data_IF_447287199275
#
_entry.id   IF_447287199275
#
_cell.length_a   1.000
_cell.length_b   1.000
_cell.length_c   1.000
_cell.angle_alpha   90.00
_cell.angle_beta   90.00
_cell.angle_gamma   90.00
#
_symmetry.space_group_name_H-M   'P 1'
#
loop_
_entity.id
_entity.type
_entity.pdbx_description
1 polymer ?
#
# COMPACT_ATOMS: atom_id res chain seq x y z
N UNK A 1 9.11 6.38 -6.50
CA UNK A 1 7.96 6.55 -7.58
C UNK A 1 8.10 6.94 -8.42
N UNK A 2 8.32 6.55 -9.95
CA UNK A 2 8.53 6.95 -11.44
C UNK A 2 7.02 7.71 -12.07
N UNK A 3 6.41 8.57 -11.28
CA UNK A 3 5.03 8.35 -11.76
C UNK A 3 4.87 10.13 -12.39
N UNK A 4 4.44 10.03 -13.54
CA UNK A 4 4.11 11.03 -14.67
C UNK A 4 3.16 12.15 -14.59
N UNK A 5 3.68 13.30 -15.04
CA UNK A 5 2.71 14.51 -15.07
C UNK A 5 0.86 13.88 -15.22
N UNK A 6 1.00 13.00 -16.70
CA UNK A 6 -0.36 13.06 -16.54
C UNK A 6 -0.95 11.66 -16.76
N UNK A 7 -0.10 10.61 -15.71
CA UNK A 7 -0.32 9.29 -15.48
C UNK A 7 -1.93 9.30 -14.43
N UNK A 8 -2.68 8.83 -15.12
CA UNK A 8 -3.73 8.43 -13.72
C UNK A 8 -3.67 7.42 -12.93
N UNK A 9 -3.20 7.94 -11.91
CA UNK A 9 -3.12 6.78 -10.67
C UNK A 9 -3.99 6.47 -9.73
N UNK A 10 -3.71 4.99 -9.34
CA UNK A 10 -4.77 4.53 -8.04
C UNK A 10 -3.76 4.47 -6.62
N UNK A 11 -4.52 4.86 -5.94
CA UNK A 11 -3.46 4.57 -4.38
C UNK A 11 -4.42 3.83 -3.46
N UNK A 12 -3.97 1.87 -3.44
CA UNK A 12 -4.46 1.26 -2.48
C UNK A 12 -3.66 1.44 -0.72
N UNK A 13 -4.63 1.53 -0.17
CA UNK A 13 -4.78 1.71 1.31
C UNK A 13 -4.16 3.43 1.26
N UNK A 14 -4.92 3.98 0.98
CA UNK A 14 -5.00 5.60 1.06
C UNK A 14 -4.79 5.94 2.65
N UNK A 15 -5.67 5.18 3.65
CA UNK A 15 -5.62 5.66 4.76
C UNK A 15 -5.71 6.98 5.01
N UNK A 16 -5.04 7.53 5.94
CA UNK A 16 -5.13 8.72 6.61
C UNK A 16 -3.89 10.02 5.83
N UNK A 17 -3.58 9.38 5.03
CA UNK A 17 -1.98 10.57 4.08
C UNK A 17 -1.73 10.39 3.19
N UNK A 18 -3.36 10.28 1.80
CA UNK A 18 -3.04 9.20 0.82
C UNK A 18 -1.89 10.82 0.08
N UNK A 19 -1.44 9.65 -0.67
CA UNK A 19 -0.24 10.57 -1.63
C UNK A 19 -1.01 11.84 -2.91
N UNK A 20 -0.24 13.04 -2.87
CA UNK A 20 -0.54 14.29 -3.06
C UNK A 20 -1.25 13.16 -4.49
N UNK A 21 -0.20 12.39 -5.43
CA UNK A 21 0.21 12.36 -7.05
C UNK A 21 -1.60 11.49 -7.02
N UNK A 22 -1.71 10.86 -6.40
CA UNK A 22 -3.17 10.19 -6.29
C UNK A 22 -4.38 10.57 -7.43
N UNK A 23 -5.11 10.08 -7.86
CA UNK A 23 -6.37 10.89 -8.44
C UNK A 23 -7.47 9.88 -7.93
N UNK A 24 -7.21 8.88 -7.81
CA UNK A 24 -8.55 7.90 -7.25
C UNK A 24 -7.62 7.16 -5.82
N UNK A 25 -8.44 7.05 -4.46
CA UNK A 25 -8.48 6.64 -4.00
C UNK A 25 -8.92 5.50 -3.34
N UNK A 26 -8.25 3.75 -3.24
CA UNK A 26 -9.03 3.02 -2.70
C UNK A 26 -8.66 2.48 -1.35
N UNK A 27 -9.79 1.98 -0.44
CA UNK A 27 -9.62 1.84 0.80
C UNK A 27 -10.42 0.62 1.31
N UNK A 28 -10.20 -0.55 2.65
CA UNK A 28 -10.79 -1.87 2.33
C UNK A 28 -11.50 -1.10 4.10
N UNK A 29 -11.01 -0.72 4.47
CA UNK A 29 -11.84 0.13 5.89
C UNK A 29 -11.63 1.74 6.15
N UNK A 30 -12.81 2.31 5.61
CA UNK A 30 -13.38 3.41 5.76
C UNK A 30 -13.78 4.06 7.22
N UNK A 31 -14.08 3.09 8.33
CA UNK A 31 -14.59 3.40 9.51
C UNK A 31 -13.87 3.30 10.81
N UNK A 32 -13.06 1.95 10.24
CA UNK A 32 -11.97 1.17 11.08
C UNK A 32 -10.54 1.85 10.88
N UNK A 33 -9.86 2.87 11.92
CA UNK A 33 -8.33 3.44 11.88
C UNK A 33 -7.91 2.39 12.90
N UNK A 34 -8.46 1.34 13.43
CA UNK A 34 -7.20 0.71 14.36
C UNK A 34 -5.60 0.12 13.73
N UNK A 35 -5.69 0.31 12.56
CA UNK A 35 -4.10 -0.33 11.95
C UNK A 35 -3.85 0.89 10.90
N UNK A 36 -4.27 2.28 11.67
CA UNK A 36 -4.08 3.74 10.71
C UNK A 36 -3.95 4.98 12.09
N UNK A 37 -2.48 5.52 11.66
CA UNK A 37 -2.39 6.97 12.56
C UNK A 37 -3.69 7.70 12.61
N UNK A 38 -4.56 7.34 11.56
CA UNK A 38 -5.97 8.55 12.02
C UNK A 38 -7.26 7.93 10.76
N UNK A 39 -8.25 9.19 11.13
CA UNK A 39 -9.01 9.04 9.93
C UNK A 39 -9.28 8.71 8.55
N UNK A 40 -9.36 8.21 7.68
CA UNK A 40 -9.88 8.49 6.10
C UNK A 40 -9.64 9.92 5.65
N UNK A 41 -8.95 9.95 4.39
CA UNK A 41 -9.05 11.40 4.12
C UNK A 41 -9.66 10.98 2.79
N UNK A 42 -11.08 11.84 2.25
CA UNK A 42 -11.58 11.26 1.37
C UNK A 42 -12.08 13.07 0.51
N UNK A 43 -10.20 13.48 -0.09
CA UNK A 43 -10.90 15.05 -0.38
C UNK A 43 -10.61 14.73 -1.92
N UNK A 44 -10.38 13.43 -2.82
CA UNK A 44 -10.56 13.24 -4.21
C UNK A 44 -11.55 12.52 -4.39
N UNK A 45 -11.64 11.47 -5.41
CA UNK A 45 -12.53 10.21 -5.60
C UNK A 45 -11.81 9.12 -4.94
N UNK A 46 -12.83 8.81 -3.79
CA UNK A 46 -12.59 7.60 -2.75
C UNK A 46 -13.73 6.50 -3.19
N UNK A 47 -12.95 4.95 -3.36
CA UNK A 47 -13.73 3.61 -3.64
C UNK A 47 -13.45 3.35 -1.98
N UNK A 48 -14.60 2.11 -1.56
CA UNK A 48 -14.39 1.11 -0.50
C UNK A 48 -14.42 -0.21 -1.23
N UNK A 49 -13.32 -1.02 -0.96
CA UNK A 49 -12.95 -2.19 -1.97
C UNK A 49 -11.41 -2.36 -0.87
N UNK A 50 -11.48 -4.19 -1.53
CA UNK A 50 -10.40 -4.68 -0.72
C UNK A 50 -9.64 -4.55 -2.19
N UNK A 51 -8.16 -4.77 -1.89
CA UNK A 51 -7.53 -4.86 -2.63
C UNK A 51 -7.29 -5.82 -3.62
N UNK A 52 -7.66 -6.87 -3.03
CA UNK A 52 -7.67 -8.46 -3.45
C UNK A 52 -8.52 -8.73 -4.25
N UNK A 53 -9.87 -7.50 -4.68
CA UNK A 53 -10.52 -7.81 -5.47
C UNK A 53 -11.25 -6.18 -6.17
N UNK A 54 -9.83 -5.48 -6.78
CA UNK A 54 -10.49 -4.49 -7.19
C UNK A 54 -11.51 -3.77 -7.89
N UNK A 55 -12.43 -3.19 -7.94
CA UNK A 55 -13.85 -2.89 -8.92
C UNK A 55 -13.26 -1.87 -9.93
N UNK A 56 -12.00 -2.00 -10.59
CA UNK A 56 -11.59 -1.27 -11.24
C UNK A 56 -11.27 -2.17 -12.88
N UNK A 57 -11.67 -1.53 -13.90
CA UNK A 57 -11.46 -2.51 -15.24
C UNK A 57 -10.19 -1.90 -15.41
N UNK A 58 -9.58 -3.79 -16.45
CA UNK A 58 -8.43 -3.64 -16.83
C UNK A 58 -7.82 -2.47 -17.70
N UNK A 59 -6.66 -2.09 -16.94
CA UNK A 59 -5.74 -1.28 -17.55
C UNK A 59 -6.47 0.16 -17.25
N UNK A 60 -7.02 0.61 -16.66
CA UNK A 60 -7.83 2.15 -16.08
C UNK A 60 -6.47 2.75 -15.81
N UNK A 61 -5.97 2.75 -15.03
CA UNK A 61 -4.82 3.04 -14.20
C UNK A 61 -3.41 2.95 -15.18
N UNK A 62 -2.58 4.01 -15.26
CA UNK A 62 -1.48 4.04 -15.84
C UNK A 62 -0.71 3.59 -14.73
N UNK A 63 -0.72 4.37 -13.40
CA UNK A 63 0.07 4.20 -12.27
C UNK A 63 -0.93 3.66 -10.90
N UNK A 64 0.07 2.37 -10.34
CA UNK A 64 -0.73 2.07 -9.08
C UNK A 64 0.22 2.53 -7.62
N UNK A 65 -0.68 3.02 -6.63
CA UNK A 65 0.49 2.75 -5.60
C UNK A 65 -0.22 1.80 -4.42
N UNK A 66 0.99 1.00 -3.88
CA UNK A 66 -0.22 0.11 -2.83
C UNK A 66 1.39 0.17 -2.09
N UNK A 67 1.10 0.90 -0.64
CA UNK A 67 2.32 1.01 0.43
C UNK A 67 1.31 0.71 1.41
N UNK A 68 1.99 -0.07 2.20
CA UNK A 68 1.89 -1.15 4.10
C UNK A 68 0.36 -1.84 3.22
N UNK A 69 0.29 -2.84 2.49
CA UNK A 69 -0.94 -3.54 2.06
C UNK A 69 -0.77 -4.61 1.87
N UNK A 70 0.59 -4.97 0.80
CA UNK A 70 0.72 -6.34 0.73
C UNK A 70 1.27 -7.37 1.92
N UNK A 71 1.51 -6.35 3.07
CA UNK A 71 2.04 -7.19 4.10
C UNK A 71 0.85 -7.99 5.21
N UNK A 72 -0.66 -6.86 4.66
CA UNK A 72 -1.93 -7.50 5.55
C UNK A 72 -2.45 -8.32 4.47
N UNK A 73 -2.45 -8.49 3.50
CA UNK A 73 -3.73 -9.51 2.99
C UNK A 73 -3.43 -11.17 3.32
N UNK A 74 -4.51 -11.42 2.75
CA UNK A 74 -4.64 -12.67 2.87
C UNK A 74 -4.04 -13.74 2.01
N UNK A 75 -3.88 -13.46 0.84
CA UNK A 75 -3.51 -13.84 -0.80
C UNK A 75 -2.49 -12.81 -1.08
N UNK A 76 -1.24 -13.00 -0.85
CA UNK A 76 -0.54 -11.58 -1.91
C UNK A 76 -0.37 -12.16 -3.01
N UNK A 77 -0.45 -13.13 -3.74
CA UNK A 77 -0.59 -13.47 -4.82
C UNK A 77 -1.93 -12.66 -5.85
N UNK A 78 -2.89 -13.12 -5.61
CA UNK A 78 -4.13 -12.46 -5.52
C UNK A 78 -4.42 -10.50 -5.56
N UNK A 79 -3.68 -10.65 -4.36
CA UNK A 79 -3.64 -8.84 -4.40
C UNK A 79 -2.49 -8.09 -5.96
N UNK A 80 -1.27 -8.72 -6.11
CA UNK A 80 -0.43 -9.01 -7.04
C UNK A 80 -1.17 -9.16 -8.69
N UNK A 81 -1.88 -10.05 -8.54
CA UNK A 81 -2.83 -10.50 -9.32
C UNK A 81 -3.57 -9.38 -10.51
N UNK A 82 -4.40 -8.53 -8.90
CA UNK A 82 -5.24 -7.55 -9.26
C UNK A 82 -4.49 -5.96 -9.57
N UNK A 83 -3.33 -6.04 -8.54
CA UNK A 83 -2.29 -4.75 -9.14
C UNK A 83 -1.71 -4.64 -10.80
N UNK A 84 -1.43 -6.00 -10.78
CA UNK A 84 -1.12 -6.08 -12.87
C UNK A 84 -2.44 -5.85 -13.66
N UNK A 85 -3.63 -6.65 -13.61
CA UNK A 85 -4.58 -5.82 -13.87
C UNK A 85 -5.20 -4.66 -14.30
N UNK A 86 -5.09 -3.93 -13.07
CA UNK A 86 -5.74 -2.73 -13.18
C UNK A 86 -4.82 -1.78 -14.14
N UNK A 87 -3.66 -1.80 -13.78
CA UNK A 87 -2.57 -1.33 -14.12
C UNK A 87 -1.23 -1.58 -14.65
N UNK A 88 -0.51 -0.44 -15.69
CA UNK A 88 0.72 -1.04 -16.58
C UNK A 88 2.06 -1.02 -15.53
N UNK A 89 2.29 0.13 -14.87
CA UNK A 89 3.24 0.34 -13.51
C UNK A 89 2.62 0.88 -12.10
N UNK A 90 3.59 0.10 -11.57
CA UNK A 90 3.09 0.71 -10.19
C UNK A 90 4.76 0.48 -9.25
N UNK A 91 4.20 0.67 -7.94
CA UNK A 91 4.88 0.90 -6.53
C UNK A 91 4.66 0.04 -5.36
N UNK A 92 5.06 -0.99 -5.26
CA UNK A 92 4.76 -1.76 -3.68
C UNK A 92 6.13 -1.01 -2.88
N UNK A 93 5.16 -1.17 -1.53
CA UNK A 93 6.11 -0.72 -0.52
C UNK A 93 5.25 -1.45 0.70
N UNK A 94 6.46 -2.16 1.81
CA UNK A 94 6.17 -2.86 2.53
C UNK A 94 7.68 -2.37 3.69
N UNK A 95 6.88 -3.01 5.46
CA UNK A 95 8.02 -2.80 5.93
C UNK A 95 9.09 -4.34 5.84
N UNK A 96 10.25 -4.01 5.27
CA UNK A 96 11.52 -4.88 5.45
C UNK A 96 11.13 -6.28 6.30
N UNK A 97 11.93 -7.24 6.28
CA UNK A 97 11.81 -8.09 7.37
C UNK A 97 12.81 -7.68 8.63
N UNK A 98 13.91 -6.90 8.15
CA UNK A 98 14.61 -6.36 9.30
C UNK A 98 13.54 -5.75 10.41
N UNK A 99 12.45 -4.60 9.84
CA UNK A 99 11.63 -3.79 10.23
C UNK A 99 10.36 -4.64 11.05
N UNK A 100 10.40 -6.13 10.11
CA UNK A 100 9.53 -7.04 11.05
C UNK A 100 9.61 -7.45 12.33
N UNK A 101 10.80 -8.07 11.95
CA UNK A 101 11.99 -8.69 13.29
C UNK A 101 12.05 -7.72 14.35
N UNK A 102 12.36 -6.40 14.05
CA UNK A 102 12.08 -5.58 15.38
C UNK A 102 11.24 -4.99 15.83
N UNK A 103 9.80 -4.52 15.20
CA UNK A 103 8.95 -4.89 16.03
C UNK A 103 7.74 -4.99 15.99
N UNK A 104 7.90 -6.04 15.27
CA UNK A 104 7.22 -7.80 15.97
C UNK A 104 5.47 -7.41 15.35
N UNK A 105 4.82 -6.77 14.27
CA UNK A 105 3.31 -6.26 14.05
C UNK A 105 2.55 -7.46 14.12
N UNK A 106 1.70 -7.41 15.05
CA UNK A 106 1.05 -9.18 14.75
C UNK A 106 0.21 -8.73 14.14
N UNK A 107 -0.24 -7.99 12.99
CA UNK A 107 -1.60 -7.85 12.30
C UNK A 107 -0.84 -8.06 10.73
N UNK A 108 0.24 -8.18 10.69
CA UNK A 108 1.39 -8.39 9.10
C UNK A 108 1.24 -10.41 9.21
N UNK A 109 0.79 -10.24 7.96
CA UNK A 109 0.75 -12.12 7.73
C UNK A 109 2.08 -12.49 6.39
N UNK A 110 2.53 -11.44 6.20
CA UNK A 110 3.80 -11.52 5.41
C UNK A 110 4.87 -10.48 5.84
N UNK A 111 6.13 -11.51 5.76
CA UNK A 111 7.24 -10.96 5.71
C UNK A 111 7.81 -10.72 3.87
N UNK A 112 8.10 -9.54 3.45
CA UNK A 112 8.80 -9.28 2.03
C UNK A 112 10.19 -8.72 2.33
N UNK A 113 11.09 -9.24 1.23
CA UNK A 113 11.94 -8.68 0.65
C UNK A 113 12.08 -8.47 -0.83
N UNK A 114 13.32 -7.62 -0.61
CA UNK A 114 13.49 -7.68 -2.26
C UNK A 114 15.02 -7.87 -2.52
N UNK A 115 15.29 -9.09 -2.99
CA UNK A 115 16.58 -9.98 -3.29
C UNK A 115 16.74 -9.84 -4.95
N UNK A 116 17.90 -9.73 -5.39
CA UNK A 116 18.32 -9.02 -7.20
C UNK A 116 17.02 -8.49 -7.75
N UNK A 117 16.26 -7.71 -7.26
CA UNK A 117 15.12 -6.99 -8.40
C UNK A 117 13.51 -7.62 -8.09
N UNK A 118 13.81 -9.15 -7.58
CA UNK A 118 12.52 -9.45 -7.06
C UNK A 118 12.06 -10.01 -5.43
N UNK A 119 10.76 -9.65 -5.69
CA UNK A 119 10.35 -9.34 -4.27
C UNK A 119 10.10 -11.39 -3.49
N UNK A 120 10.49 -11.23 -3.01
CA UNK A 120 10.79 -12.47 -2.22
C UNK A 120 9.70 -12.49 -0.53
N UNK A 121 8.47 -13.27 -0.81
CA UNK A 121 7.77 -13.12 -0.29
C UNK A 121 7.32 -14.42 1.16
N UNK A 122 7.48 -14.45 2.47
CA UNK A 122 7.20 -15.47 2.98
C UNK A 122 5.89 -15.33 3.54
N UNK A 123 5.12 -16.21 4.57
CA UNK A 123 4.64 -16.25 5.26
C UNK A 123 4.88 -15.97 6.75
N UNK A 124 4.50 -14.60 7.34
CA UNK A 124 5.44 -14.78 8.62
C UNK A 124 5.04 -15.90 10.04
N UNK A 125 6.17 -16.22 10.38
CA UNK A 125 6.21 -16.89 11.27
C UNK A 125 6.33 -16.67 12.83
N UNK A 126 6.20 -17.13 14.21
CA UNK A 126 6.86 -16.27 15.30
C UNK A 126 5.92 -15.12 15.47
N UNK A 127 6.35 -14.77 16.76
CA UNK A 127 5.82 -13.96 17.59
C UNK A 127 6.30 -12.29 17.56
N UNK A 128 6.17 -11.52 18.29
CA UNK A 128 6.61 -10.37 18.51
C UNK A 128 8.19 -10.74 19.92
N UNK A 129 9.31 -10.32 19.05
CA UNK A 129 10.56 -10.81 20.10
C UNK A 129 10.72 -9.66 21.26
N UNK A 130 10.02 -8.28 20.66
CA UNK A 130 10.85 -7.34 21.47
C UNK A 130 9.93 -6.36 21.60
N UNK A 131 8.48 -6.97 22.09
CA UNK A 131 7.33 -6.17 22.64
C UNK A 131 7.05 -4.78 21.90
N UNK A 132 7.19 -4.09 22.95
CA UNK A 132 6.91 -2.28 22.60
C UNK A 132 8.26 -1.42 22.16
N UNK A 133 9.37 -1.97 22.67
CA UNK A 133 10.60 -1.58 22.98
C UNK A 133 11.08 -0.55 22.13
N UNK A 134 11.11 -0.98 20.73
CA UNK A 134 11.40 -0.50 19.66
C UNK A 134 10.03 0.57 18.99
N UNK A 135 9.08 0.13 19.37
CA UNK A 135 7.92 1.27 18.99
C UNK A 135 8.07 2.59 19.87
N UNK A 136 8.36 1.89 20.77
CA UNK A 136 8.86 3.46 21.97
C UNK A 136 10.05 4.16 21.63
N UNK A 137 10.89 3.42 21.49
CA UNK A 137 12.22 4.44 20.43
C UNK A 137 11.94 4.81 19.72
N UNK A 138 11.22 4.56 18.47
CA UNK A 138 10.79 5.22 17.07
C UNK A 138 10.17 6.28 17.91
N UNK A 139 9.33 6.27 18.48
CA UNK A 139 8.28 7.31 19.16
C UNK A 139 8.71 8.15 20.18
N UNK A 140 9.69 7.91 20.86
CA UNK A 140 10.70 9.02 21.37
C UNK A 140 11.83 9.34 21.87
N UNK A 141 12.78 8.34 20.70
CA UNK A 141 13.90 8.73 20.98
C UNK A 141 14.29 9.23 19.48
N UNK A 142 15.26 10.14 19.47
CA UNK A 142 15.92 11.42 18.30
C UNK A 142 16.53 10.82 17.82
N UNK A 143 17.97 9.88 18.27
CA UNK A 143 18.94 9.29 17.85
C UNK A 143 18.51 8.00 16.93
N UNK A 144 17.59 7.18 17.42
CA UNK A 144 16.79 5.98 17.10
C UNK A 144 16.12 6.72 15.66
N UNK A 145 15.19 7.58 15.99
CA UNK A 145 14.52 8.32 14.58
C UNK A 145 16.02 8.55 13.93
N UNK A 146 16.75 9.34 14.03
CA UNK A 146 17.48 9.34 12.81
C UNK A 146 18.34 8.38 12.75
N UNK A 147 18.81 7.60 13.12
CA UNK A 147 19.21 6.41 12.55
C UNK A 147 18.61 5.41 11.21
N UNK A 148 17.36 5.33 11.64
CA UNK A 148 15.84 4.87 11.14
C UNK A 148 15.43 5.76 10.32
N UNK A 149 16.00 6.85 9.66
CA UNK A 149 15.73 7.68 8.74
C UNK A 149 16.57 7.70 7.89
N UNK A 150 18.41 7.42 8.17
CA UNK A 150 19.20 7.53 7.21
C UNK A 150 19.94 6.12 7.03
N UNK A 151 19.08 4.87 8.26
CA UNK A 151 19.08 3.52 6.97
C UNK A 151 17.75 3.01 6.53
N UNK A 152 16.81 4.21 5.99
CA UNK A 152 15.28 3.78 5.88
C UNK A 152 15.22 2.62 4.75
N UNK A 153 15.98 2.06 4.01
CA UNK A 153 16.08 1.55 2.92
C UNK A 153 16.58 -0.06 3.66
N UNK A 154 16.95 -0.26 4.77
CA UNK A 154 16.84 -1.42 5.65
C UNK A 154 15.53 -1.70 6.19
N UNK A 155 14.76 -0.32 6.43
CA UNK A 155 13.27 -0.96 7.34
C UNK A 155 12.42 -1.38 6.14
N UNK A 156 12.42 -0.29 5.07
CA UNK A 156 11.42 -0.62 3.69
C UNK A 156 12.28 -0.99 3.02
N UNK A 157 11.31 -2.31 2.32
CA UNK A 157 11.05 -2.49 0.71
C UNK A 157 10.36 -1.84 0.00
N UNK A 158 11.41 -1.32 -0.88
CA UNK A 158 10.02 -0.34 -2.03
C UNK A 158 10.53 -1.05 -3.39
N UNK A 159 9.41 -1.51 -4.17
CA UNK A 159 9.54 -2.05 -5.34
C UNK A 159 8.80 -1.68 -6.36
N UNK A 160 9.34 -0.79 -7.41
CA UNK A 160 8.96 -0.54 -8.96
C UNK A 160 9.01 -0.97 -9.97
N UNK A 161 7.54 -1.39 -10.60
CA UNK A 161 7.64 -2.65 -11.53
C UNK A 161 6.54 -1.85 -12.70
N UNK A 162 6.84 -2.63 -13.83
CA UNK A 162 6.15 -2.16 -15.22
C UNK A 162 6.06 -3.54 -16.00
N UNK A 163 5.28 -3.74 -16.29
CA UNK A 163 4.56 -4.95 -17.30
C UNK A 163 4.10 -5.97 -15.86
N UNK A 164 5.27 -6.28 -15.38
CA UNK A 164 4.76 -7.62 -14.58
C UNK A 164 6.01 -7.52 -13.39
N UNK A 165 4.99 -7.55 -12.19
CA UNK A 165 5.64 -8.10 -11.11
C UNK A 165 6.44 -9.07 -10.94
N UNK A 166 7.55 -9.26 -10.54
CA UNK A 166 8.77 -10.20 -10.34
C UNK A 166 8.82 -10.47 -8.78
N UNK A 167 8.36 -11.74 -8.65
CA UNK A 167 7.94 -12.16 -6.51
C UNK A 167 8.60 -13.57 -7.03
N UNK A 168 8.34 -13.96 -5.57
CA UNK A 168 8.22 -15.54 -5.52
C UNK A 168 7.79 -15.71 -3.97
N UNK A 169 6.78 -16.81 -3.86
CA UNK A 169 6.60 -16.95 -2.29
C UNK A 169 7.47 -18.55 -2.04
N UNK A 170 7.96 -18.08 -0.86
CA UNK A 170 9.30 -19.08 -0.12
C UNK A 170 8.38 -19.77 1.35
N UNK A 171 8.57 -20.98 1.66
CA UNK A 171 8.41 -21.33 2.74
C UNK A 171 8.74 -19.96 3.74
N UNK A 172 8.25 -20.38 5.29
CA UNK A 172 8.77 -19.30 6.15
C UNK A 172 9.92 -19.12 6.69
N UNK A 173 10.70 -20.29 6.55
CA UNK A 173 12.04 -20.44 7.09
C UNK A 173 12.96 -21.22 6.00
N UNK A 174 14.05 -21.12 5.94
CA UNK A 174 14.66 -19.93 6.16
C UNK A 174 14.78 -18.38 5.74
N UNK A 175 15.49 -17.49 6.32
CA UNK A 175 15.16 -15.99 5.90
C UNK A 175 16.04 -15.94 4.87
N UNK A 176 15.54 -15.85 3.84
CA UNK A 176 16.43 -15.76 2.64
C UNK A 176 17.25 -14.44 3.06
N UNK A 177 17.27 -13.55 4.11
CA UNK A 177 18.34 -12.80 4.39
C UNK A 177 19.73 -13.35 4.93
N UNK A 178 20.57 -13.42 4.60
CA UNK A 178 21.80 -13.92 4.83
C UNK A 178 22.58 -13.13 5.83
N UNK A 179 22.16 -12.61 7.15
CA UNK A 179 22.07 -11.83 8.02
C UNK A 179 23.41 -12.46 8.96
N UNK A 180 23.84 -13.71 9.25
CA UNK A 180 25.14 -13.90 9.37
C UNK A 180 26.42 -13.95 8.85
N UNK A 181 26.02 -13.58 7.56
CA UNK A 181 27.36 -13.49 6.87
C UNK A 181 27.85 -12.21 6.55
N UNK A 182 29.25 -11.96 7.29
CA UNK A 182 29.67 -10.22 7.30
C UNK A 182 29.31 -9.87 6.05
N UNK A 183 29.64 -10.27 5.06
CA UNK A 183 29.28 -9.83 3.31
C UNK A 183 27.94 -9.52 3.04
N UNK A 184 27.01 -10.51 3.09
CA UNK A 184 25.81 -9.71 2.93
C UNK A 184 25.49 -8.69 4.05
N UNK A 185 25.89 -8.65 5.22
CA UNK A 185 25.63 -7.39 6.41
C UNK A 185 26.30 -6.20 5.21
N UNK A 186 27.19 -6.03 4.99
CA UNK A 186 28.16 -4.76 4.47
C UNK A 186 27.74 -4.22 3.05
N UNK A 187 26.95 -5.72 2.18
CA UNK A 187 26.38 -5.37 1.12
C UNK A 187 24.98 -4.06 1.41
N UNK A 188 24.41 -4.66 2.16
CA UNK A 188 22.78 -4.15 2.64
C UNK A 188 23.51 -2.64 3.63
N UNK A 189 24.71 -2.71 4.10
CA UNK A 189 24.85 -1.31 4.44
C UNK A 189 25.33 -0.14 3.50
N UNK A 190 26.08 -1.01 2.18
CA UNK A 190 26.77 -0.04 1.22
C UNK A 190 25.34 0.31 0.49
N UNK A 191 24.29 0.08 0.51
CA UNK A 191 22.87 0.40 -0.07
C UNK A 191 22.65 1.97 0.33
N UNK A 192 23.09 2.30 1.71
CA UNK A 192 22.54 3.70 2.81
C UNK A 192 23.02 4.99 1.49
N UNK A 193 21.93 5.33 0.73
CA UNK A 193 22.25 6.78 0.28
C UNK A 193 22.79 7.66 0.66
N UNK A 194 23.96 8.51 0.57
CA UNK A 194 24.35 9.36 0.83
C UNK A 194 23.60 10.55 1.21
N UNK A 195 23.66 10.99 2.30
CA UNK A 195 22.72 11.80 3.01
C UNK A 195 23.23 13.27 2.12
N UNK A 196 23.08 14.36 1.58
CA UNK A 196 22.94 15.15 1.40
C UNK A 196 22.11 16.47 3.05
N UNK A 197 22.66 17.48 3.07
CA UNK A 197 23.10 18.31 4.08
C UNK A 197 21.51 18.90 4.07
N UNK A 198 21.26 19.18 2.57
CA UNK A 198 19.95 19.56 2.08
C UNK A 198 18.49 18.50 2.34
N UNK A 199 18.64 17.13 2.52
CA UNK A 199 18.01 15.82 2.77
C UNK A 199 17.72 16.03 4.29
N UNK A 200 18.97 16.75 4.88
CA UNK A 200 18.80 16.80 6.28
C UNK A 200 17.65 18.14 6.51
N UNK A 201 17.66 18.77 6.31
CA UNK A 201 17.09 20.43 6.60
C UNK A 201 15.89 20.22 5.97
N UNK A 202 15.37 18.91 5.29
CA UNK A 202 14.04 18.45 4.53
C UNK A 202 13.55 18.16 5.30
N UNK A 203 14.67 17.08 6.27
CA UNK A 203 13.92 15.80 7.24
C UNK A 203 13.21 16.69 8.87
N UNK A 204 14.32 17.21 8.62
CA UNK A 204 13.98 18.35 10.18
C UNK A 204 12.50 19.26 10.18
N UNK A 205 12.58 19.86 8.77
CA UNK A 205 11.46 20.74 8.73
C UNK A 205 10.10 19.96 8.68
N UNK A 206 10.08 18.82 8.02
CA UNK A 206 8.89 18.19 8.14
C UNK A 206 8.69 17.05 9.30
N UNK A 207 9.90 16.75 10.12
CA UNK A 207 9.53 16.35 11.48
C UNK A 207 8.87 17.79 12.34
N UNK A 208 9.41 19.11 12.13
CA UNK A 208 8.40 20.02 13.28
C UNK A 208 7.04 20.45 12.77
N UNK A 209 6.74 19.97 11.57
CA UNK A 209 5.20 19.98 11.24
C UNK A 209 4.16 19.33 11.37
N UNK A 210 3.42 19.78 12.26
CA UNK A 210 2.51 18.83 12.91
C UNK A 210 1.53 18.07 11.86
N UNK A 211 1.27 16.96 12.26
CA UNK A 211 0.46 16.07 10.93
C UNK A 211 -0.87 16.38 10.17
N UNK A 212 -1.64 17.35 11.07
CA UNK A 212 -2.54 17.66 10.49
C UNK A 212 -2.78 18.65 9.94
N UNK A 213 -1.62 19.75 9.78
CA UNK A 213 -1.17 20.53 8.61
C UNK A 213 -0.49 20.10 7.55
N UNK A 214 0.13 19.19 7.61
CA UNK A 214 0.83 18.16 6.36
C UNK A 214 -0.83 17.52 5.55
N UNK A 215 -1.20 17.26 6.39
CA UNK A 215 -2.55 16.40 5.36
C UNK A 215 -3.63 17.58 4.97
N UNK A 216 -3.40 19.21 5.24
CA UNK A 216 -4.16 20.17 5.20
C UNK A 216 -3.51 20.38 3.65
N UNK A 217 -2.36 20.86 4.24
CA UNK A 217 -1.44 21.21 2.83
C UNK A 217 -1.78 20.41 1.29
N UNK A 218 -1.64 18.37 1.56
CA UNK A 218 -1.57 17.67 0.63
C UNK A 218 -2.71 17.62 0.04
N UNK A 219 -3.97 18.12 0.63
CA UNK A 219 -5.02 18.01 0.23
C UNK A 219 -5.47 19.09 -0.43
N UNK A 220 -5.04 20.21 0.25
CA UNK A 220 -5.63 21.45 -0.89
C UNK A 220 -4.55 21.27 -2.18
N UNK A 221 -3.06 20.79 -2.30
CA UNK A 221 -2.34 20.78 -3.33
C UNK A 221 -2.96 19.56 -4.37
N UNK A 222 -3.46 18.61 -3.79
CA UNK A 222 -4.10 17.29 -4.68
C UNK A 222 -5.64 18.00 -5.38
N UNK A 223 -6.28 18.94 -4.67
CA UNK A 223 -7.42 19.72 -5.54
C UNK A 223 -6.84 20.50 -6.53
N UNK A 224 -6.02 20.77 -6.48
CA UNK A 224 -5.46 21.75 -7.43
C UNK A 224 -4.94 21.65 -8.29
N UNK A 225 -4.70 20.20 -8.84
CA UNK A 225 -4.55 19.46 -9.67
C UNK A 225 -5.46 19.10 -10.84
N UNK A 226 -5.20 18.95 -12.27
CA UNK A 226 -6.06 19.23 -13.12
C UNK A 226 -7.18 17.80 -13.17
N UNK A 227 -7.98 18.32 -13.19
CA UNK A 227 -8.77 17.02 -13.03
C UNK A 227 -9.09 15.73 -13.81
N UNK A 228 -8.91 14.48 -13.39
CA UNK A 228 -8.50 13.60 -14.12
C UNK A 228 -9.42 13.20 -15.09
N UNK A 229 -9.15 12.51 -16.47
CA UNK A 229 -9.97 12.47 -17.57
C UNK A 229 -11.19 11.51 -17.62
N UNK A 230 -11.31 10.37 -16.81
CA UNK A 230 -11.69 9.43 -16.78
C UNK A 230 -12.15 9.96 -14.88
N UNK A 231 -14.01 9.40 -14.55
CA UNK A 231 -14.47 9.65 -13.62
C UNK A 231 -14.39 7.95 -13.09
N UNK A 232 -15.39 7.78 -12.12
CA UNK A 232 -15.61 5.87 -11.75
C UNK A 232 -16.60 5.78 -11.97
N UNK A 233 -17.80 6.31 -12.88
CA UNK A 233 -18.38 5.65 -13.86
C UNK A 233 -17.65 5.43 -14.94
N UNK A 234 -16.74 5.84 -15.57
CA UNK A 234 -15.83 4.88 -16.67
C UNK A 234 -15.23 3.86 -16.61
N UNK A 235 -14.94 3.90 -15.00
CA UNK A 235 -13.40 2.85 -14.45
C UNK A 235 -14.21 1.95 -13.91
N UNK A 236 -15.07 1.91 -12.65
CA UNK A 236 -15.67 0.69 -12.18
C UNK A 236 -16.55 -0.09 -12.90
N UNK A 237 -16.12 -1.54 -12.47
CA UNK A 237 -16.79 -2.86 -12.99
C UNK A 237 -17.09 -3.72 -11.67
N UNK A 238 -17.99 -4.50 -11.51
CA UNK A 238 -17.90 -5.34 -9.93
C UNK A 238 -17.05 -6.73 -9.89
N UNK A 239 -16.93 -5.85 -8.95
CA UNK A 239 -15.29 -6.64 -8.13
C UNK A 239 -14.90 -8.13 -8.14
N UNK A 240 -16.47 -8.50 -8.31
CA UNK A 240 -16.14 -10.29 -8.17
C UNK A 240 -16.17 -10.86 -9.42
N UNK A 241 -17.22 -10.73 -10.72
CA UNK A 241 -17.28 -10.97 -11.61
C UNK A 241 -16.19 -10.12 -13.08
N UNK A 242 -15.63 -9.02 -12.54
CA UNK A 242 -14.93 -7.69 -13.57
C UNK A 242 -16.32 -7.46 -14.33
N UNK A 243 -17.35 -7.35 -15.08
CA UNK A 243 -18.39 -7.16 -15.85
C UNK A 243 -18.85 -5.74 -15.11
N UNK A 244 -19.53 -5.30 -16.32
CA UNK A 244 -20.33 -3.82 -16.61
C UNK A 244 -21.29 -3.77 -15.30
N UNK A 245 -21.50 -2.48 -14.79
CA UNK A 245 -22.51 -2.51 -13.40
C UNK A 245 -23.06 -1.05 -14.01
N UNK A 246 -24.45 -1.40 -13.17
CA UNK A 246 -25.71 0.04 -13.46
C UNK A 246 -25.42 1.06 -11.91
N UNK A 247 -25.05 2.52 -12.57
CA UNK A 247 -24.96 3.14 -11.70
C UNK A 247 -26.43 3.71 -11.11
N UNK A 248 -26.68 3.86 -9.97
CA UNK A 248 -28.19 4.43 -9.25
C UNK A 248 -27.88 5.46 -8.54
N UNK A 249 -29.10 5.86 -8.06
CA UNK A 249 -28.56 7.31 -7.45
C UNK A 249 -27.50 6.58 -5.58
N UNK A 250 -27.68 6.01 -5.25
CA UNK A 250 -27.67 5.34 -3.71
C UNK A 250 -26.74 3.94 -3.95
N UNK A 251 -26.94 3.59 -5.11
CA UNK A 251 -26.29 1.79 -5.00
C UNK A 251 -25.49 1.89 -6.89
N UNK A 252 -24.76 0.59 -6.87
CA UNK A 252 -24.33 -0.14 -8.20
C UNK A 252 -24.47 -0.93 -7.57
N UNK A 253 -24.93 -1.86 -9.07
CA UNK A 253 -25.73 -2.82 -9.25
C UNK A 253 -25.05 -4.05 -10.34
N UNK A 254 -24.57 -4.97 -10.12
CA UNK A 254 -24.11 -6.01 -10.78
C UNK A 254 -25.24 -7.00 -11.05
N UNK A 255 -25.76 -6.69 -12.67
CA UNK A 255 -27.06 -7.89 -12.61
C UNK A 255 -26.58 -9.21 -13.25
N UNK A 256 -25.01 -9.36 -13.53
CA UNK A 256 -24.54 -10.83 -13.15
C UNK A 256 -24.16 -11.75 -12.05
N UNK A 257 -23.89 -10.99 -11.03
CA UNK A 257 -23.64 -11.31 -9.90
C UNK A 257 -24.75 -11.63 -9.12
N UNK A 258 -25.70 -10.86 -9.03
CA UNK A 258 -27.48 -10.07 -8.13
C UNK A 258 -26.91 -9.66 -6.81
N UNK A 259 -25.98 -8.53 -7.05
CA UNK A 259 -25.36 -7.74 -6.51
C UNK A 259 -25.68 -6.57 -6.45
N UNK A 260 -26.22 -5.03 -5.11
CA UNK A 260 -26.17 -4.34 -5.05
C UNK A 260 -25.18 -3.66 -4.31
N UNK A 261 -24.18 -2.86 -4.72
CA UNK A 261 -23.02 -2.45 -3.74
C UNK A 261 -23.29 -1.33 -3.57
N UNK A 262 -23.81 -0.49 -2.16
CA UNK A 262 -24.28 0.84 -1.74
C UNK A 262 -23.50 1.72 -1.95
N UNK A 263 -23.59 3.34 -2.04
CA UNK A 263 -22.98 4.30 -2.07
C UNK A 263 -23.18 4.90 -0.76
N UNK A 264 -22.32 5.25 0.59
CA UNK A 264 -22.59 5.75 1.82
C UNK A 264 -22.18 7.02 1.33
N UNK A 265 -22.67 8.25 1.95
CA UNK A 265 -21.92 9.54 1.70
C UNK A 265 -21.08 9.58 0.95
N UNK A 266 -21.64 9.42 -0.21
CA UNK A 266 -21.20 9.64 -1.65
C UNK A 266 -19.65 8.88 -1.87
N UNK A 267 -19.46 7.95 -1.11
CA UNK A 267 -18.69 6.58 -1.25
C UNK A 267 -19.15 5.60 -2.03
N UNK A 268 -18.73 4.77 -2.92
CA UNK A 268 -19.43 3.59 -3.36
C UNK A 268 -18.29 2.37 -2.49
N UNK A 269 -19.11 1.60 -2.16
CA UNK A 269 -18.40 0.29 -1.17
C UNK A 269 -19.40 -0.62 -2.03
N UNK A 270 -18.08 -1.20 -2.77
CA UNK A 270 -17.66 -2.08 -3.95
C UNK A 270 -16.84 -3.49 -3.20
N UNK A 271 -17.26 -3.67 -1.59
CA UNK A 271 -16.92 -5.02 -0.59
C UNK A 271 -17.60 -6.39 -1.61
N UNK A 272 -17.14 -7.30 -1.65
CA UNK A 272 -17.21 -8.59 -2.18
C UNK A 272 -17.66 -9.59 -0.74
N UNK A 273 -19.43 -9.78 -0.58
CA UNK A 273 -19.25 -10.17 0.17
C UNK A 273 -18.79 -11.56 0.51
N UNK A 274 -18.60 -11.98 2.17
CA UNK A 274 -17.67 -13.12 2.23
C UNK A 274 -18.12 -14.17 2.34
N UNK A 275 -19.36 -14.60 1.97
CA UNK A 275 -19.75 -15.46 1.55
C UNK A 275 -19.68 -15.77 -0.18
N UNK A 276 -19.42 -14.91 -1.06
CA UNK A 276 -19.50 -14.78 -2.38
C UNK A 276 -17.86 -15.20 -2.84
N UNK A 277 -16.86 -14.49 -1.46
CA UNK A 277 -15.21 -15.09 -2.56
C UNK A 277 -15.08 -16.33 -2.69
N UNK A 278 -14.85 -16.58 -3.59
CA UNK A 278 -13.78 -18.00 -4.11
C UNK A 278 -13.07 -18.38 -2.92
N UNK A 279 -13.58 -19.58 -2.90
CA UNK A 279 -12.54 -20.00 -1.60
C UNK A 279 -10.57 -19.90 -2.04
N UNK A 280 -10.09 -19.60 -1.29
CA UNK A 280 -8.76 -19.11 -1.50
C UNK A 280 -7.97 -20.97 -1.86
N UNK A 281 -7.80 -21.07 -2.74
CA UNK A 281 -6.89 -22.37 -2.83
C UNK A 281 -5.19 -21.94 -2.11
N UNK A 282 -5.97 -22.95 -0.73
CA UNK A 282 -4.86 -23.57 -0.45
C UNK A 282 -3.59 -24.12 -0.61
N UNK A 283 -2.76 -23.42 -1.49
CA UNK A 283 -1.28 -23.78 -2.07
C UNK A 283 -0.27 -24.35 -1.45
#
# INVERSE_FOLDING_TARGET
MNIRPDDFVLEIGSGHDPKIRSDVLCDKFIEDDTQRGGPIVADRMLVAADGQYLPFADKSFDYTICSHVLEHVEDPELLLKELMRVSYRGYIETPSEIAERLYGWPYHNWIVNLINGKLVIQKKVGGNQFGQLFHCLAAHDKDFARFHQRYHHLFLVRYEWEGRINYTILPPDPSPLQLESAQAVEELLMNAPEESLFDFLISYIKNSMPQRWKVKIKSFLARRRKPPAKTLKDIVVCPLCKGEVEWRRNEIICHRCDIAYPIKNGIPYLLVPEDRKPELSRG
#
